data_IF_294854831756
#
_entry.id   IF_294854831756
#
_cell.length_a   1.000
_cell.length_b   1.000
_cell.length_c   1.000
_cell.angle_alpha   90.00
_cell.angle_beta   90.00
_cell.angle_gamma   90.00
#
_symmetry.space_group_name_H-M   'P 1'
#
loop_
_entity.id
_entity.type
_entity.pdbx_description
1 polymer ?
#
# COMPACT_ATOMS: atom_id res chain seq x y z
N UNK A 1 -27.46 -1.31 10.64
CA UNK A 1 -26.82 0.44 11.16
C UNK A 1 -25.29 0.42 11.85
N UNK A 2 -24.63 -0.16 12.27
CA UNK A 2 -23.62 -0.72 12.57
C UNK A 2 -22.11 -0.54 11.81
N UNK A 3 -22.01 -1.63 10.89
CA UNK A 3 -21.29 -1.79 10.09
C UNK A 3 -20.48 -0.32 8.75
N UNK A 4 -21.88 -0.07 8.44
CA UNK A 4 -21.39 1.36 7.51
C UNK A 4 -20.36 2.03 8.08
N UNK A 5 -20.88 2.81 10.21
CA UNK A 5 -20.04 3.59 10.77
C UNK A 5 -18.45 3.23 11.39
N UNK A 6 -18.74 2.32 11.41
CA UNK A 6 -17.29 1.67 11.58
C UNK A 6 -16.78 1.61 10.15
N UNK A 7 -17.20 1.39 8.92
CA UNK A 7 -16.32 1.20 7.68
C UNK A 7 -15.94 2.91 7.19
N UNK A 8 -17.17 3.84 7.91
CA UNK A 8 -16.56 5.25 7.65
C UNK A 8 -15.87 5.88 8.33
N UNK A 9 -15.59 5.53 9.46
CA UNK A 9 -14.92 5.66 10.99
C UNK A 9 -12.81 4.99 10.26
N UNK A 10 -12.67 3.52 10.09
CA UNK A 10 -11.59 3.22 9.50
C UNK A 10 -11.55 3.76 8.06
N UNK A 11 -11.68 4.14 7.37
CA UNK A 11 -11.56 4.99 6.00
C UNK A 11 -10.71 6.46 6.31
N UNK A 12 -11.52 6.59 7.18
CA UNK A 12 -11.20 8.44 7.73
C UNK A 12 -9.58 7.77 8.78
N UNK A 13 -9.56 7.33 9.28
CA UNK A 13 -8.21 6.81 9.79
C UNK A 13 -6.98 6.45 8.50
N UNK A 14 -7.71 6.17 7.90
CA UNK A 14 -6.59 5.33 6.62
C UNK A 14 -6.46 6.72 5.92
N UNK A 15 -7.71 7.88 5.45
CA UNK A 15 -7.33 8.65 4.86
C UNK A 15 -6.00 9.48 5.38
N UNK A 16 -6.21 9.85 6.87
CA UNK A 16 -5.62 10.67 7.76
C UNK A 16 -3.56 9.88 7.54
N UNK A 17 -3.65 8.48 7.76
CA UNK A 17 -2.34 8.05 7.33
C UNK A 17 -1.81 8.13 6.04
N UNK A 18 -2.62 8.20 4.76
CA UNK A 18 -2.02 8.70 3.70
C UNK A 18 -1.73 9.78 3.48
N UNK A 19 -1.73 10.64 4.49
CA UNK A 19 -0.71 11.86 4.27
C UNK A 19 0.39 12.11 5.13
N UNK A 20 1.09 10.98 6.15
CA UNK A 20 2.34 10.20 6.87
C UNK A 20 2.86 9.70 5.94
N UNK A 21 1.93 8.54 5.04
CA UNK A 21 2.73 7.28 4.32
C UNK A 21 2.28 7.46 2.94
N UNK A 22 2.76 7.73 2.14
CA UNK A 22 2.44 8.05 0.55
C UNK A 22 2.30 6.70 -0.03
N UNK A 23 2.93 5.73 0.58
CA UNK A 23 3.18 3.87 -0.08
C UNK A 23 1.56 3.46 -0.19
N UNK A 24 0.71 3.95 0.56
CA UNK A 24 -0.23 3.27 1.11
C UNK A 24 -1.67 4.23 0.38
N UNK A 25 -0.94 5.40 -0.11
CA UNK A 25 -2.53 6.60 -0.32
C UNK A 25 -3.38 5.71 -2.11
N UNK A 26 -2.39 5.09 -2.43
CA UNK A 26 -3.63 4.58 -3.58
C UNK A 26 -4.64 3.63 -3.56
N UNK A 27 -3.95 2.41 -2.61
CA UNK A 27 -4.78 1.52 -1.80
C UNK A 27 -6.42 2.51 -1.06
N UNK A 28 -6.06 3.50 0.02
CA UNK A 28 -6.93 4.07 0.14
C UNK A 28 -8.26 4.80 -0.14
N UNK A 29 -7.27 5.41 -1.53
CA UNK A 29 -8.06 6.18 -2.14
C UNK A 29 -9.35 5.39 -2.97
N UNK A 30 -8.68 4.07 -3.43
CA UNK A 30 -9.79 3.42 -3.88
C UNK A 30 -10.57 2.94 -2.61
N UNK A 31 -10.45 2.51 -1.85
CA UNK A 31 -11.40 2.36 -0.56
C UNK A 31 -12.58 2.77 -0.66
N UNK A 32 -11.84 4.82 -0.36
CA UNK A 32 -12.68 5.74 -0.18
C UNK A 32 -14.09 6.18 -1.27
N UNK A 33 -13.77 5.58 -2.54
CA UNK A 33 -14.41 5.76 -3.60
C UNK A 33 -15.77 4.66 -3.11
N UNK A 34 -15.89 3.65 -2.16
CA UNK A 34 -16.69 2.60 -2.27
C UNK A 34 -17.64 3.16 -1.20
N UNK A 35 -17.60 4.38 -0.47
CA UNK A 35 -18.05 4.74 1.10
C UNK A 35 -19.47 4.70 0.81
N UNK A 36 -20.05 5.08 -0.54
CA UNK A 36 -21.33 5.01 -0.66
C UNK A 36 -22.14 4.07 -1.23
N UNK A 37 -21.30 2.93 -0.98
CA UNK A 37 -21.51 1.58 -1.27
C UNK A 37 -20.94 0.84 -0.95
N UNK A 38 -20.71 0.28 0.47
CA UNK A 38 -19.64 -0.74 0.84
C UNK A 38 -19.84 -2.04 -0.04
N UNK A 39 -18.99 -2.82 -0.59
CA UNK A 39 -19.38 -3.60 -0.38
C UNK A 39 -18.18 -4.97 0.33
N UNK A 40 -18.59 -5.71 0.50
CA UNK A 40 -17.88 -6.94 1.63
C UNK A 40 -16.33 -7.18 1.09
N UNK A 41 -15.73 -7.17 0.14
CA UNK A 41 -14.70 -6.91 -0.73
C UNK A 41 -14.27 -5.72 -0.27
N UNK A 42 -14.53 -4.70 -0.41
CA UNK A 42 -13.80 -3.56 -0.09
C UNK A 42 -13.57 -3.20 1.54
N UNK A 43 -14.37 -3.63 2.14
CA UNK A 43 -14.19 -3.71 3.87
C UNK A 43 -13.14 -5.05 3.83
N UNK A 44 -13.07 -6.09 3.32
CA UNK A 44 -11.79 -7.08 3.89
C UNK A 44 -10.51 -6.43 2.88
N UNK A 45 -10.69 -5.43 1.79
CA UNK A 45 -9.49 -4.76 1.34
C UNK A 45 -8.73 -3.34 2.50
N UNK A 46 -10.04 -3.24 3.34
CA UNK A 46 -9.62 -1.80 4.36
C UNK A 46 -8.60 -2.44 5.49
N UNK A 47 -9.60 -3.47 6.09
CA UNK A 47 -8.64 -4.34 6.98
C UNK A 47 -7.45 -4.97 6.38
N UNK A 48 -6.92 -5.20 5.04
CA UNK A 48 -5.97 -5.79 4.87
C UNK A 48 -4.83 -4.70 4.95
N UNK A 49 -5.12 -3.51 4.41
CA UNK A 49 -4.56 -2.14 4.58
C UNK A 49 -3.85 -1.78 5.82
N UNK A 50 -4.48 -2.34 6.77
CA UNK A 50 -4.52 -1.95 8.57
C UNK A 50 -3.56 -2.94 9.03
N UNK A 51 -4.02 -4.28 8.94
CA UNK A 51 -2.63 -5.13 8.29
C UNK A 51 -1.50 -5.00 7.95
N UNK A 52 -1.47 -4.74 6.99
CA UNK A 52 -0.22 -4.11 6.64
C UNK A 52 0.53 -3.07 7.51
N UNK A 53 0.17 -2.10 7.45
CA UNK A 53 0.29 -0.73 8.69
C UNK A 53 0.84 -1.15 10.52
N UNK A 54 -0.05 -2.24 10.39
CA UNK A 54 0.22 -3.02 11.98
C UNK A 54 2.12 -3.67 11.83
N UNK A 55 1.83 -4.17 10.34
CA UNK A 55 2.60 -5.54 10.29
C UNK A 55 4.04 -4.85 9.87
N UNK A 56 4.22 -3.66 9.54
CA UNK A 56 5.06 -2.81 9.08
C UNK A 56 6.04 -2.10 10.32
N UNK A 57 6.85 -2.62 11.24
CA UNK A 57 7.56 -1.88 12.04
C UNK A 57 8.46 -0.99 10.75
N UNK A 58 8.58 -0.03 10.85
CA UNK A 58 9.31 1.11 10.13
C UNK A 58 10.83 0.80 9.97
N UNK A 59 11.19 -0.54 9.31
CA UNK A 59 12.58 -1.09 8.70
C UNK A 59 12.88 0.06 7.58
N UNK A 60 13.51 0.99 8.09
CA UNK A 60 13.94 2.50 7.71
C UNK A 60 14.71 1.62 5.80
N UNK A 61 14.21 2.09 4.94
CA UNK A 61 14.33 2.29 3.68
C UNK A 61 16.19 2.14 3.53
N UNK A 62 16.91 0.90 3.71
CA UNK A 62 18.09 1.51 3.66
C UNK A 62 18.43 1.44 2.31
N UNK A 63 18.92 2.40 1.81
CA UNK A 63 19.28 3.08 0.56
C UNK A 63 20.46 2.81 0.41
N UNK A 64 20.88 1.19 0.54
CA UNK A 64 22.52 1.20 0.28
C UNK A 64 23.11 1.52 -1.13
N UNK A 65 24.05 2.46 -1.46
CA UNK A 65 24.83 2.80 -2.62
C UNK A 65 25.12 1.30 -3.10
N UNK A 66 24.63 0.84 -4.11
CA UNK A 66 25.10 0.01 -5.21
C UNK A 66 26.62 0.83 -5.56
N UNK A 67 27.60 0.25 -4.67
CA UNK A 67 29.00 0.14 -5.30
C UNK A 67 29.62 -0.58 -7.00
N UNK A 68 28.52 -0.51 -7.62
CA UNK A 68 28.83 -1.26 -9.02
C UNK A 68 27.62 -0.65 -10.06
N UNK A 69 28.65 0.01 -10.45
CA UNK A 69 28.31 1.07 -11.89
C UNK A 69 28.68 -0.37 -12.83
N UNK A 70 27.91 -1.24 -12.54
CA UNK A 70 28.06 -2.05 -13.67
C UNK A 70 26.39 -2.43 -13.80
N UNK A 71 25.81 -1.99 -14.80
CA UNK A 71 24.56 -2.72 -15.97
C UNK A 71 25.03 -4.00 -16.47
N UNK A 72 25.39 -4.74 -16.34
CA UNK A 72 25.34 -5.92 -17.13
C UNK A 72 23.91 -6.23 -17.80
N UNK A 73 23.57 -5.53 -18.76
CA UNK A 73 22.95 -6.13 -20.17
C UNK A 73 23.22 -7.23 -20.39
N UNK A 74 22.19 -8.63 -19.79
CA UNK A 74 22.00 -9.58 -20.77
C UNK A 74 21.81 -9.52 -22.07
N UNK A 75 22.44 -8.89 -23.08
CA UNK A 75 22.64 -9.46 -24.47
C UNK A 75 23.96 -10.44 -24.97
N UNK A 76 24.34 -11.32 -24.20
CA UNK A 76 25.62 -12.11 -24.95
C UNK A 76 24.92 -13.46 -25.17
N UNK A 77 24.42 -13.93 -26.21
CA UNK A 77 24.25 -14.78 -26.94
C UNK A 77 24.24 -15.14 -27.92
N UNK A 78 25.40 -15.35 -29.21
CA UNK A 78 26.34 -16.84 -29.22
C UNK A 78 27.67 -16.74 -30.20
N UNK A 79 28.43 -16.76 -29.51
CA UNK A 79 29.50 -17.64 -30.36
C UNK A 79 29.45 -18.81 -31.13
N UNK A 80 29.81 -18.75 -32.48
CA UNK A 80 30.16 -20.09 -32.96
C UNK A 80 28.81 -21.16 -34.19
#
# INVERSE_FOLDING_TARGET
>A
MSALHEYRSLVGALQYLSITRPDITYAVNSTSQFIHSPTEFHSVAARRILRYLVGIPVQGLLIQPASSHTLKVPYECSSN
#
